data_IF_863837144295
#
_entry.id   IF_863837144295
#
_cell.length_a   1.000
_cell.length_b   1.000
_cell.length_c   1.000
_cell.angle_alpha   90.00
_cell.angle_beta   90.00
_cell.angle_gamma   90.00
#
_symmetry.space_group_name_H-M   'P 1'
#
loop_
_entity.id
_entity.type
_entity.pdbx_description
1 polymer ?
#
# COMPACT_ATOMS: atom_id res chain seq x y z
N UNK A 1 -41.62 -18.00 -21.28
CA UNK A 1 -40.76 -17.36 -20.41
C UNK A 1 -40.97 -17.96 -19.47
N UNK A 2 -39.94 -18.47 -17.84
CA UNK A 2 -38.73 -19.46 -18.32
C UNK A 2 -39.55 -20.49 -17.73
N UNK A 3 -39.07 -21.75 -18.27
CA UNK A 3 -39.74 -22.99 -17.47
C UNK A 3 -38.37 -23.34 -16.91
N UNK A 4 -38.32 -23.69 -15.80
CA UNK A 4 -37.37 -23.95 -14.08
C UNK A 4 -37.04 -25.57 -14.99
N UNK A 5 -35.89 -25.83 -15.62
CA UNK A 5 -35.31 -26.90 -15.24
C UNK A 5 -34.77 -27.51 -14.00
N UNK A 6 -35.16 -28.22 -13.70
CA UNK A 6 -34.71 -29.01 -12.26
C UNK A 6 -34.12 -30.09 -12.86
N UNK A 7 -32.97 -30.01 -12.83
CA UNK A 7 -31.71 -30.96 -13.79
C UNK A 7 -31.81 -32.20 -11.85
N UNK A 8 -32.16 -33.46 -12.65
CA UNK A 8 -31.70 -34.67 -12.01
C UNK A 8 -30.40 -34.80 -11.46
N UNK A 9 -30.16 -35.16 -9.74
CA UNK A 9 -29.11 -35.87 -9.32
C UNK A 9 -29.56 -37.25 -10.03
N UNK A 10 -28.37 -37.76 -10.83
CA UNK A 10 -28.52 -39.61 -10.66
C UNK A 10 -26.53 -39.49 -10.54
N UNK A 11 -26.32 -41.04 -9.06
CA UNK A 11 -25.57 -41.16 -8.62
C UNK A 11 -25.52 -42.14 -9.63
N UNK A 12 -23.94 -42.15 -10.10
CA UNK A 12 -23.39 -43.81 -11.06
C UNK A 12 -22.17 -44.23 -10.30
N UNK A 13 -21.90 -45.69 -9.67
CA UNK A 13 -21.19 -46.87 -8.92
C UNK A 13 -20.11 -46.54 -9.69
N UNK A 14 -19.41 -46.40 -8.56
CA UNK A 14 -17.95 -47.60 -8.67
C UNK A 14 -17.58 -47.89 -9.75
N UNK A 15 -16.04 -47.69 -9.95
CA UNK A 15 -15.58 -48.34 -10.72
C UNK A 15 -13.92 -48.34 -10.33
N UNK A 16 -13.09 -49.19 -10.33
CA UNK A 16 -11.79 -49.40 -9.34
C UNK A 16 -10.71 -49.13 -10.34
N UNK A 17 -9.86 -48.11 -10.00
CA UNK A 17 -8.46 -47.56 -10.59
C UNK A 17 -7.43 -48.70 -10.71
N UNK A 18 -6.89 -49.12 -11.93
CA UNK A 18 -5.76 -50.08 -11.55
C UNK A 18 -4.84 -49.28 -11.49
N UNK A 19 -4.14 -49.90 -10.14
CA UNK A 19 -2.87 -49.72 -9.75
C UNK A 19 -1.30 -49.85 -10.74
N UNK A 20 -0.48 -48.87 -10.56
CA UNK A 20 1.32 -48.70 -10.71
C UNK A 20 1.74 -47.98 -12.17
N UNK A 21 1.99 -46.43 -11.15
CA UNK A 21 2.95 -45.45 -11.22
C UNK A 21 3.79 -45.54 -10.26
N UNK A 22 4.96 -45.68 -10.53
CA UNK A 22 6.46 -45.48 -9.70
C UNK A 22 6.57 -44.28 -9.50
N UNK A 23 5.68 -43.69 -8.09
CA UNK A 23 6.32 -42.09 -7.78
C UNK A 23 8.05 -41.92 -7.86
N UNK A 24 8.47 -41.31 -9.15
CA UNK A 24 9.74 -40.91 -9.10
C UNK A 24 9.79 -39.96 -8.22
N UNK A 25 10.50 -39.56 -7.14
CA UNK A 25 10.43 -38.49 -6.00
C UNK A 25 10.69 -37.47 -6.80
N UNK A 26 9.47 -36.18 -7.05
CA UNK A 26 9.76 -34.78 -7.25
C UNK A 26 10.82 -34.61 -6.54
N UNK A 27 11.70 -33.84 -7.00
CA UNK A 27 12.90 -33.62 -6.54
C UNK A 27 12.11 -31.97 -6.04
N UNK A 28 12.13 -31.58 -4.50
CA UNK A 28 11.57 -30.38 -4.15
C UNK A 28 12.76 -29.46 -4.65
N UNK A 29 12.23 -28.76 -5.84
CA UNK A 29 12.99 -27.40 -5.71
C UNK A 29 13.29 -26.43 -5.03
N UNK A 30 14.15 -26.85 -4.39
CA UNK A 30 13.81 -25.44 -3.05
C UNK A 30 13.92 -23.48 -3.93
N UNK A 31 12.63 -23.42 -3.82
CA UNK A 31 12.17 -22.24 -3.62
C UNK A 31 13.74 -21.31 -2.74
N UNK A 32 14.63 -20.86 -3.42
CA UNK A 32 15.61 -20.20 -2.86
C UNK A 32 14.75 -18.75 -2.17
N UNK A 33 14.71 -18.79 -0.99
CA UNK A 33 13.55 -17.86 -0.03
C UNK A 33 14.57 -17.07 0.52
N UNK A 34 15.70 -16.40 -0.49
CA UNK A 34 16.72 -15.17 -0.17
C UNK A 34 16.11 -14.24 0.27
N UNK A 35 16.47 -13.64 1.42
CA UNK A 35 15.82 -12.09 2.18
C UNK A 35 15.94 -11.17 0.84
N UNK A 36 15.09 -10.38 1.17
CA UNK A 36 15.16 -9.32 0.09
C UNK A 36 16.10 -8.30 0.33
N UNK A 37 16.58 -8.01 -1.10
CA UNK A 37 18.04 -7.22 -0.82
C UNK A 37 17.77 -6.01 -0.67
N UNK A 38 18.29 -4.96 -0.04
CA UNK A 38 18.63 -3.72 0.24
C UNK A 38 19.05 -2.90 -0.86
N UNK A 39 18.40 -1.52 -1.60
CA UNK A 39 18.48 -0.86 -2.41
C UNK A 39 19.04 0.74 -2.14
N UNK A 40 19.29 0.84 -0.59
CA UNK A 40 18.75 1.97 0.05
C UNK A 40 17.90 2.44 0.53
N UNK A 41 17.88 3.05 1.85
CA UNK A 41 17.56 3.37 3.29
C UNK A 41 17.30 4.71 3.15
N UNK A 42 16.07 4.91 3.28
CA UNK A 42 15.78 7.09 3.57
C UNK A 42 15.24 7.10 4.96
N UNK A 43 15.94 7.76 5.26
CA UNK A 43 15.29 8.67 6.77
C UNK A 43 14.19 8.90 7.61
N UNK A 44 14.05 9.23 8.41
CA UNK A 44 12.34 9.83 8.87
C UNK A 44 12.76 11.62 8.64
N UNK A 45 14.04 11.89 9.18
CA UNK A 45 14.25 13.53 8.88
C UNK A 45 14.59 13.62 7.44
N UNK A 46 13.34 15.17 7.08
CA UNK A 46 13.18 15.23 5.87
C UNK A 46 14.78 16.16 5.28
N UNK A 47 15.45 16.60 6.38
CA UNK A 47 16.76 17.19 5.98
C UNK A 47 17.60 16.17 5.26
N UNK A 48 17.86 15.02 6.20
CA UNK A 48 18.76 13.85 6.17
C UNK A 48 18.14 13.10 4.88
N UNK A 49 17.00 12.82 5.01
CA UNK A 49 16.30 12.58 3.61
C UNK A 49 16.54 12.99 2.23
N UNK A 50 16.69 14.58 2.52
CA UNK A 50 16.82 15.29 1.06
C UNK A 50 17.99 15.44 0.55
N UNK A 51 19.21 15.12 1.62
CA UNK A 51 20.42 15.31 1.72
C UNK A 51 21.16 13.98 1.03
N UNK A 52 20.52 12.85 1.12
CA UNK A 52 20.56 11.34 0.69
C UNK A 52 19.88 11.50 -0.62
N UNK A 53 19.42 12.10 -1.30
CA UNK A 53 18.07 12.07 -2.49
C UNK A 53 17.45 11.19 -2.56
N UNK A 54 16.60 11.46 -1.15
CA UNK A 54 15.24 10.44 -1.31
C UNK A 54 14.31 11.53 -1.45
N UNK A 55 13.08 11.06 -2.27
CA UNK A 55 12.01 11.72 -2.65
C UNK A 55 11.02 11.86 -1.58
N UNK A 56 10.03 12.86 -1.54
CA UNK A 56 9.07 12.64 -0.26
C UNK A 56 7.77 12.09 -1.25
N UNK A 57 7.01 11.09 -0.99
CA UNK A 57 5.66 10.27 -1.51
C UNK A 57 4.66 10.89 -0.46
N UNK A 58 3.72 11.99 -0.67
CA UNK A 58 3.00 12.32 -0.57
C UNK A 58 1.57 11.48 0.42
N UNK A 59 1.65 10.83 -0.71
CA UNK A 59 0.47 10.48 -0.31
C UNK A 59 0.75 8.67 0.23
N UNK A 60 1.68 8.43 0.98
CA UNK A 60 2.44 7.46 1.49
C UNK A 60 2.94 8.10 2.74
N UNK A 61 3.06 9.24 2.87
CA UNK A 61 3.23 10.38 3.98
C UNK A 61 5.01 9.56 4.60
N UNK A 62 6.18 9.21 3.32
CA UNK A 62 7.09 8.63 3.49
C UNK A 62 8.24 9.39 3.08
N UNK A 63 9.49 9.29 3.07
CA UNK A 63 10.78 9.36 2.49
C UNK A 63 11.38 8.21 1.62
N UNK A 64 11.26 7.94 0.40
CA UNK A 64 11.34 6.70 -0.18
C UNK A 64 12.62 7.22 -1.51
N UNK A 65 12.96 5.94 -1.07
CA UNK A 65 14.59 5.94 -2.37
C UNK A 65 13.76 5.81 -4.18
N UNK A 66 15.04 6.51 -4.38
CA UNK A 66 14.51 6.83 -5.98
C UNK A 66 14.13 5.34 -6.76
N UNK A 67 14.33 4.49 -6.63
CA UNK A 67 14.50 2.94 -7.39
C UNK A 67 12.94 2.50 -6.72
N UNK A 68 12.27 2.92 -5.59
CA UNK A 68 10.94 2.38 -5.23
C UNK A 68 9.82 3.45 -5.35
N UNK A 69 10.47 4.65 -5.62
CA UNK A 69 9.36 5.45 -5.96
C UNK A 69 8.50 5.32 -7.22
N UNK A 70 7.27 5.12 -7.34
CA UNK A 70 6.65 5.44 -8.59
C UNK A 70 5.61 7.13 -8.83
N UNK A 71 6.20 7.60 -9.98
CA UNK A 71 6.25 9.09 -9.75
C UNK A 71 4.85 8.97 -10.64
N UNK A 72 4.50 8.25 -11.51
CA UNK A 72 3.47 8.23 -12.29
C UNK A 72 2.33 8.50 -11.25
N UNK A 73 2.13 7.17 -10.38
CA UNK A 73 1.09 6.64 -9.13
C UNK A 73 1.07 7.65 -8.35
N UNK A 74 2.33 7.93 -8.12
CA UNK A 74 2.67 8.97 -6.77
C UNK A 74 1.28 10.62 -7.59
N UNK A 75 1.57 11.13 -9.04
CA UNK A 75 1.11 12.08 -9.47
C UNK A 75 -0.86 12.14 -9.23
N UNK A 76 -0.85 10.26 -9.90
CA UNK A 76 -2.22 9.70 -10.22
C UNK A 76 -3.55 9.72 -8.68
N UNK A 77 -2.72 9.63 -7.54
CA UNK A 77 -3.23 9.39 -6.08
C UNK A 77 -2.67 11.30 -5.52
N UNK A 78 -2.20 12.07 -5.82
CA UNK A 78 -1.83 13.43 -5.92
C UNK A 78 -2.85 14.15 -6.47
N UNK A 79 -3.47 13.42 -8.23
CA UNK A 79 -4.37 14.31 -8.15
C UNK A 79 -5.65 14.23 -7.97
N UNK A 80 -6.13 12.93 -7.37
CA UNK A 80 -7.33 12.30 -6.66
C UNK A 80 -7.51 13.07 -5.36
N UNK A 81 -6.29 13.69 -4.64
CA UNK A 81 -6.26 14.25 -3.14
C UNK A 81 -6.92 15.76 -3.97
N UNK A 82 -6.30 16.38 -4.80
CA UNK A 82 -6.37 17.58 -5.56
C UNK A 82 -8.01 17.40 -5.85
N UNK A 83 -8.47 16.88 -6.49
CA UNK A 83 -9.96 16.14 -7.00
C UNK A 83 -11.23 16.12 -6.07
N UNK A 84 -10.81 15.36 -5.00
CA UNK A 84 -11.31 15.47 -3.94
C UNK A 84 -11.20 16.34 -3.09
N UNK A 85 -10.56 17.44 -2.96
CA UNK A 85 -10.58 18.75 -2.34
C UNK A 85 -9.80 18.88 -1.08
N UNK A 86 -9.13 17.85 -0.59
CA UNK A 86 -8.52 17.86 0.66
C UNK A 86 -7.93 18.94 0.90
N UNK A 87 -8.62 19.34 2.44
CA UNK A 87 -8.17 20.55 3.35
C UNK A 87 -6.89 19.82 4.28
N UNK A 88 -6.05 20.64 4.50
CA UNK A 88 -4.57 20.54 5.52
C UNK A 88 -4.49 21.62 6.62
N UNK A 89 -4.28 21.13 7.65
CA UNK A 89 -4.29 21.98 8.52
C UNK A 89 -3.10 21.77 9.94
N UNK A 90 -2.32 23.05 10.46
CA UNK A 90 -1.25 22.47 11.04
C UNK A 90 -1.47 22.11 12.21
N UNK A 91 -2.98 21.93 12.83
CA UNK A 91 -3.40 21.66 14.45
C UNK A 91 -5.01 20.85 14.11
N UNK A 92 -5.33 20.17 14.84
CA UNK A 92 -6.53 19.45 14.78
C UNK A 92 -7.61 20.59 15.31
N UNK A 93 -7.36 21.66 15.82
CA UNK A 93 -8.57 22.50 15.67
C UNK A 93 -8.74 23.06 14.46
N UNK A 94 -8.17 23.26 13.62
CA UNK A 94 -8.78 23.50 12.06
C UNK A 94 -8.74 25.11 11.89
N UNK A 95 -7.64 25.81 12.94
CA UNK A 95 -7.87 27.63 12.88
C UNK A 95 -6.81 27.85 11.59
N UNK A 96 -5.77 27.15 11.73
CA UNK A 96 -4.84 27.48 10.38
C UNK A 96 -4.64 26.61 9.38
N UNK A 97 -5.32 27.39 7.99
CA UNK A 97 -5.34 26.16 7.10
C UNK A 97 -3.73 26.16 6.52
N UNK A 98 -3.46 25.09 5.75
CA UNK A 98 -1.98 24.51 5.19
C UNK A 98 -2.19 24.80 3.49
N UNK A 99 -1.22 25.28 3.17
CA UNK A 99 -1.61 24.79 1.56
C UNK A 99 -1.08 23.48 1.13
N UNK A 100 -1.81 23.06 0.24
CA UNK A 100 -1.64 21.58 -0.58
C UNK A 100 -0.05 21.40 -0.87
N UNK A 101 0.43 22.48 -1.36
CA UNK A 101 1.83 22.35 -1.86
C UNK A 101 2.85 22.35 -0.60
N UNK A 102 2.94 22.73 0.30
CA UNK A 102 3.35 23.17 1.40
C UNK A 102 3.12 21.68 2.64
N UNK A 103 2.06 21.35 2.38
CA UNK A 103 1.17 19.81 3.09
C UNK A 103 2.38 18.48 2.57
N UNK A 104 2.19 18.74 0.63
CA UNK A 104 2.51 17.86 0.12
C UNK A 104 4.10 17.63 -0.14
N UNK A 105 5.33 19.06 0.57
CA UNK A 105 6.45 19.13 0.61
C UNK A 105 7.18 18.15 1.22
N UNK A 106 6.43 17.30 2.45
CA UNK A 106 7.02 16.82 3.63
C UNK A 106 8.12 17.38 4.31
N UNK A 107 8.49 18.75 4.41
CA UNK A 107 9.77 19.62 4.52
C UNK A 107 9.36 19.66 6.01
N UNK A 108 8.73 19.09 6.97
CA UNK A 108 7.55 19.77 8.25
C UNK A 108 8.42 18.75 9.10
N UNK A 109 8.57 19.88 10.58
CA UNK A 109 8.85 18.77 11.93
C UNK A 109 8.14 18.56 12.78
N UNK A 110 6.73 18.85 12.32
CA UNK A 110 5.71 18.26 12.72
C UNK A 110 4.53 18.07 12.46
N UNK A 111 3.36 17.69 12.51
CA UNK A 111 2.19 17.13 12.26
C UNK A 111 1.22 18.22 11.21
N UNK A 112 0.37 17.14 10.17
CA UNK A 112 -0.05 17.80 9.25
C UNK A 112 -1.69 16.82 9.02
N UNK A 113 -2.75 17.57 9.95
CA UNK A 113 -4.35 17.27 9.86
C UNK A 113 -4.90 17.23 8.40
N UNK A 114 -6.01 16.19 8.40
CA UNK A 114 -6.69 16.32 7.16
C UNK A 114 -8.15 15.17 7.42
N UNK A 115 -8.63 15.48 6.34
CA UNK A 115 -9.97 14.47 6.24
C UNK A 115 -9.68 13.21 6.78
N UNK A 116 -10.56 12.24 7.54
CA UNK A 116 -10.22 10.81 7.03
C UNK A 116 -10.46 10.29 6.05
N UNK A 117 -10.99 10.57 5.32
CA UNK A 117 -11.04 10.14 3.61
C UNK A 117 -9.68 9.64 3.19
N UNK A 118 -8.90 11.08 3.76
CA UNK A 118 -7.16 10.66 3.36
C UNK A 118 -6.24 9.38 3.66
N UNK A 119 -7.02 9.41 5.16
CA UNK A 119 -6.42 7.35 5.59
C UNK A 119 -6.65 6.39 4.60
N UNK A 120 -8.06 6.51 4.14
CA UNK A 120 -8.55 5.44 2.99
C UNK A 120 -7.99 5.39 1.74
N UNK A 121 -7.73 6.56 1.49
CA UNK A 121 -6.98 6.74 0.22
C UNK A 121 -5.21 6.39 0.44
N UNK A 122 -4.62 6.42 1.27
CA UNK A 122 -3.64 6.54 1.74
C UNK A 122 -3.45 4.47 1.54
N UNK A 123 -4.63 3.82 1.96
CA UNK A 123 -4.45 2.30 2.12
C UNK A 123 -5.01 1.77 1.13
N UNK A 124 -5.52 2.22 0.29
CA UNK A 124 -5.95 2.13 -1.44
C UNK A 124 -4.49 2.19 -1.79
N UNK A 125 -4.04 3.34 -1.56
CA UNK A 125 -2.57 3.40 -2.28
C UNK A 125 -1.19 2.59 -2.28
N UNK A 126 -1.12 1.80 -0.91
CA UNK A 126 -0.80 0.92 -0.34
C UNK A 126 -0.78 -0.45 -1.61
N UNK A 127 -2.19 -0.75 -1.01
CA UNK A 127 -2.39 -1.95 -1.94
C UNK A 127 -2.28 -2.10 -3.58
N UNK A 128 -2.33 -0.67 -4.22
CA UNK A 128 -2.32 -0.62 -5.56
C UNK A 128 -0.51 -0.30 -5.85
N UNK A 129 0.43 0.42 -5.07
CA UNK A 129 1.69 0.00 -5.22
C UNK A 129 2.36 -1.58 -5.15
N UNK A 130 1.40 -2.31 -3.69
CA UNK A 130 1.64 -3.58 -3.86
C UNK A 130 0.88 -4.69 -5.19
N UNK A 131 0.37 -4.50 -5.23
CA UNK A 131 -0.36 -4.98 -6.60
C UNK A 131 0.41 -4.55 -7.92
N UNK A 132 0.49 -3.10 -7.94
CA UNK A 132 2.04 -3.26 -9.44
C UNK A 132 3.29 -3.62 -9.07
N UNK A 133 3.80 -3.44 -8.10
CA UNK A 133 5.05 -4.63 -7.79
C UNK A 133 5.28 -5.78 -7.85
N UNK A 134 4.24 -6.44 -7.85
CA UNK A 134 3.77 -7.83 -8.07
C UNK A 134 3.95 -8.39 -9.67
N UNK A 135 3.60 -6.95 -10.54
CA UNK A 135 3.47 -7.75 -11.63
C UNK A 135 5.35 -7.91 -12.32
N UNK A 136 6.00 -7.31 -11.49
CA UNK A 136 7.28 -6.82 -12.19
C UNK A 136 8.32 -7.71 -11.66
N UNK A 137 9.47 -8.08 -12.50
CA UNK A 137 10.85 -9.10 -11.93
C UNK A 137 11.71 -8.22 -12.35
N UNK A 138 12.55 -7.88 -11.52
CA UNK A 138 12.48 -8.55 -10.15
C UNK A 138 11.24 -7.68 -9.23
N UNK A 139 10.71 -8.53 -8.23
CA UNK A 139 9.93 -7.50 -7.53
C UNK A 139 10.38 -6.06 -6.53
N UNK A 140 10.26 -5.45 -6.81
CA UNK A 140 10.95 -4.23 -5.89
C UNK A 140 9.65 -3.36 -5.63
N UNK A 141 9.98 -3.10 -4.27
CA UNK A 141 8.98 -2.55 -3.00
C UNK A 141 9.43 -1.82 -1.66
N UNK A 142 9.01 -0.69 -1.29
CA UNK A 142 9.43 -0.14 -0.38
C UNK A 142 9.14 -1.11 1.21
N UNK A 143 9.92 -0.79 2.11
CA UNK A 143 9.80 -1.78 3.40
C UNK A 143 7.90 -1.91 4.00
N UNK A 144 7.90 -0.93 4.02
CA UNK A 144 6.26 0.09 4.85
C UNK A 144 5.39 -0.20 3.78
N UNK A 145 5.37 -1.06 2.50
CA UNK A 145 4.36 -1.54 1.73
C UNK A 145 4.92 -3.37 1.58
N UNK A 146 5.65 -3.51 2.39
CA UNK A 146 6.00 -5.48 2.31
C UNK A 146 5.69 -5.46 3.85
N UNK A 147 5.44 -4.63 4.79
CA UNK A 147 4.99 -4.93 6.38
C UNK A 147 3.66 -4.86 6.56
N UNK A 148 4.20 -6.55 7.55
CA UNK A 148 2.35 -7.56 7.63
C UNK A 148 1.30 -6.64 8.50
N UNK A 149 2.08 -5.77 9.03
CA UNK A 149 1.31 -5.41 10.37
C UNK A 149 0.63 -3.65 9.32
N UNK A 150 1.26 -3.42 9.17
CA UNK A 150 0.83 -2.08 8.14
C UNK A 150 -0.15 -2.39 6.67
N UNK A 151 0.44 -3.64 6.40
CA UNK A 151 -0.38 -3.89 5.20
C UNK A 151 -1.65 -4.61 5.97
N UNK A 152 -1.95 -5.22 7.01
CA UNK A 152 -3.02 -5.76 7.52
C UNK A 152 -4.19 -4.81 8.00
N UNK A 153 -3.13 -3.45 8.37
CA UNK A 153 -4.25 -2.41 8.65
C UNK A 153 -4.96 -1.59 7.41
N UNK A 154 -4.04 -1.24 5.98
CA UNK A 154 -4.66 -1.06 5.25
C UNK A 154 -5.95 -1.91 4.91
N UNK A 155 -5.95 -3.49 4.86
CA UNK A 155 -6.59 -4.13 4.18
C UNK A 155 -8.08 -3.67 5.25
N UNK A 156 -7.94 -3.54 6.56
CA UNK A 156 -8.74 -3.79 7.15
C UNK A 156 -9.77 -2.36 7.37
N UNK A 157 -8.95 -0.59 7.01
CA UNK A 157 -9.39 0.14 6.42
C UNK A 157 -9.78 0.19 5.25
N UNK A 158 -9.46 -0.39 4.03
CA UNK A 158 -9.81 -0.70 2.87
C UNK A 158 -11.23 -1.20 2.77
N UNK A 159 -11.42 -2.52 3.63
CA UNK A 159 -12.72 -3.26 3.55
C UNK A 159 -13.73 -2.72 4.68
N UNK A 160 -13.28 -1.83 5.76
CA UNK A 160 -14.02 -1.46 6.86
C UNK A 160 -14.32 -0.26 6.91
N UNK A 161 -15.44 0.28 5.66
CA UNK A 161 -15.84 2.08 5.77
C UNK A 161 -16.23 2.78 6.60
N UNK A 162 -15.61 3.16 7.15
CA UNK A 162 -16.05 3.76 8.68
C UNK A 162 -16.86 5.43 8.21
N UNK A 163 -18.17 5.68 7.92
CA UNK A 163 -18.55 6.83 7.19
C UNK A 163 -18.36 8.05 8.38
N UNK A 164 -18.45 8.08 9.32
CA UNK A 164 -18.33 8.85 10.40
C UNK A 164 -17.02 9.08 10.39
N UNK A 165 -15.68 8.52 10.41
CA UNK A 165 -14.09 8.77 10.27
C UNK A 165 -13.99 9.17 8.58
N UNK A 166 -15.03 8.74 7.64
CA UNK A 166 -14.66 9.08 6.08
C UNK A 166 -15.09 10.83 6.11
N UNK A 167 -15.55 11.17 6.81
CA UNK A 167 -16.63 12.76 6.76
C UNK A 167 -15.79 13.81 7.91
N UNK A 168 -15.04 12.90 9.03
CA UNK A 168 -14.38 14.03 9.73
C UNK A 168 -13.01 14.44 9.19
N UNK A 169 -13.23 15.89 9.68
CA UNK A 169 -12.38 16.56 8.24
C UNK A 169 -10.95 16.88 8.95
N UNK A 170 -10.54 16.38 10.44
CA UNK A 170 -9.32 16.47 10.89
C UNK A 170 -9.06 14.95 11.92
N UNK A 171 -9.38 13.98 11.19
CA UNK A 171 -9.59 12.55 11.42
C UNK A 171 -8.04 11.96 11.21
N UNK A 172 -7.24 12.45 10.08
CA UNK A 172 -6.38 11.63 9.81
C UNK A 172 -5.03 13.02 10.05
N UNK A 173 -4.18 12.57 10.45
CA UNK A 173 -2.75 12.92 10.85
C UNK A 173 -1.75 12.19 9.75
N UNK A 174 -1.04 13.45 9.07
CA UNK A 174 -0.10 12.96 8.34
C UNK A 174 0.99 13.60 8.90
N UNK A 175 1.88 12.36 9.58
CA UNK A 175 3.66 12.56 10.09
C UNK A 175 4.16 11.27 8.96
N UNK A 176 5.71 12.03 8.69
CA UNK A 176 6.61 11.02 8.05
C UNK A 176 6.65 9.71 9.42
N UNK A 177 6.97 8.55 8.46
CA UNK A 177 6.98 7.37 9.00
C UNK A 177 8.13 6.92 9.87
N UNK A 178 7.98 7.11 11.40
CA UNK A 178 8.85 7.39 12.26
C UNK A 178 10.21 6.46 11.89
N UNK A 179 10.27 5.41 10.98
CA UNK A 179 11.36 4.65 11.06
C UNK A 179 12.47 4.87 9.63
N UNK A 180 13.48 4.13 9.29
CA UNK A 180 13.74 4.24 7.72
C UNK A 180 13.37 3.83 6.96
N UNK A 181 12.49 4.29 5.94
CA UNK A 181 12.18 3.13 4.96
C UNK A 181 13.25 2.95 4.10
N UNK A 182 13.25 1.28 4.16
CA UNK A 182 14.30 0.72 2.93
C UNK A 182 13.45 0.21 1.33
N UNK A 183 14.26 0.52 0.44
CA UNK A 183 13.83 0.15 -1.04
C UNK A 183 14.55 -1.56 -0.92
N UNK A 184 13.66 -2.44 -1.25
CA UNK A 184 14.20 -3.70 -1.20
C UNK A 184 13.62 -4.31 -2.78
N UNK A 185 14.99 -5.43 -3.20
CA UNK A 185 14.08 -5.91 -4.09
C UNK A 185 14.66 -7.53 -4.07
N UNK A 186 13.35 -8.04 -4.04
CA UNK A 186 13.56 -9.50 -4.15
C UNK A 186 11.89 -9.72 -3.35
#
# INVERSE_FOLDING_TARGET
MVAFFLGNVFHHADQPAPSNIAIIGSGYIPSSNSDPVSLGKCPPNWREAKAQGCVYDFVLSSWIHPRCFNGTMYEHYKGLMQWMKFTFWREPAMENKMPFEEAASGEQDGFVWTEGAEHHLHCSYVWDRIRYASKSRPFVLDSLCRDEEHVSHCIFYTGSIFEWEMRKMNATRIDNEPYSVDCLVG
#
